data_IF_140465559772
#
_entry.id   IF_140465559772
#
_cell.length_a   1.000
_cell.length_b   1.000
_cell.length_c   1.000
_cell.angle_alpha   90.00
_cell.angle_beta   90.00
_cell.angle_gamma   90.00
#
_symmetry.space_group_name_H-M   'P 1'
#
loop_
_entity.id
_entity.type
_entity.pdbx_description
1 polymer ?
#
# COMPACT_ATOMS: atom_id res chain seq x y z
N UNK A 1 -23.79 -6.73 -15.52
CA UNK A 1 -23.07 -6.99 -14.20
C UNK A 1 -23.49 -8.74 -13.90
N UNK A 2 -22.66 -9.65 -13.82
CA UNK A 2 -22.49 -10.82 -14.26
C UNK A 2 -23.57 -11.33 -13.25
N UNK A 3 -23.84 -12.75 -13.41
CA UNK A 3 -24.62 -13.57 -12.15
C UNK A 3 -24.27 -13.65 -10.76
N UNK A 4 -23.04 -13.62 -10.99
CA UNK A 4 -21.94 -13.71 -9.47
C UNK A 4 -21.56 -12.37 -8.76
N UNK A 5 -21.99 -11.43 -9.36
CA UNK A 5 -22.03 -10.04 -8.78
C UNK A 5 -23.17 -9.29 -8.35
N UNK A 6 -24.45 -9.85 -9.36
CA UNK A 6 -25.88 -9.67 -9.09
C UNK A 6 -25.88 -10.34 -7.47
N UNK A 7 -25.77 -11.61 -7.54
CA UNK A 7 -25.95 -11.91 -6.29
C UNK A 7 -25.12 -11.69 -4.58
N UNK A 8 -23.65 -11.27 -5.58
CA UNK A 8 -23.17 -10.33 -3.70
C UNK A 8 -23.93 -9.36 -3.79
N UNK A 9 -24.30 -9.23 -4.64
CA UNK A 9 -24.73 -7.62 -4.28
C UNK A 9 -26.36 -7.45 -3.97
N UNK A 10 -27.40 -8.42 -4.37
CA UNK A 10 -28.28 -8.48 -3.69
C UNK A 10 -28.83 -9.11 -2.77
N UNK A 11 -28.07 -10.48 -2.29
CA UNK A 11 -28.50 -11.84 -1.41
C UNK A 11 -27.38 -11.47 -0.54
N UNK A 12 -25.92 -10.61 -0.76
CA UNK A 12 -24.76 -11.05 -0.01
C UNK A 12 -24.28 -12.44 0.10
N UNK A 13 -24.31 -12.61 -1.14
CA UNK A 13 -24.69 -14.63 -1.36
C UNK A 13 -22.75 -15.26 -1.91
N UNK A 14 -22.05 -15.36 -1.47
CA UNK A 14 -20.85 -15.67 -2.37
C UNK A 14 -20.67 -17.44 -1.57
N UNK A 15 -20.26 -17.84 -2.79
CA UNK A 15 -19.98 -19.56 -2.59
C UNK A 15 -18.81 -19.56 -1.50
N UNK A 16 -18.60 -20.78 -0.74
CA UNK A 16 -17.82 -20.56 0.30
C UNK A 16 -16.45 -21.05 -0.35
N UNK A 17 -16.54 -21.53 -1.32
CA UNK A 17 -15.39 -21.90 -1.94
C UNK A 17 -14.33 -20.50 -2.24
N UNK A 18 -15.17 -19.16 -2.30
CA UNK A 18 -14.63 -17.92 -2.83
C UNK A 18 -14.01 -17.14 -1.50
N UNK A 19 -14.83 -17.71 -0.06
CA UNK A 19 -14.40 -17.15 1.10
C UNK A 19 -12.67 -17.42 1.79
N UNK A 20 -12.03 -16.41 1.79
CA UNK A 20 -11.05 -16.80 2.31
C UNK A 20 -11.04 -17.60 3.45
N UNK A 21 -10.24 -19.08 3.42
CA UNK A 21 -10.03 -19.71 4.63
C UNK A 21 -11.10 -20.71 3.80
N UNK A 22 -11.10 -21.17 3.19
CA UNK A 22 -12.49 -22.53 2.92
C UNK A 22 -11.39 -23.50 2.56
N UNK A 23 -11.01 -24.42 2.80
CA UNK A 23 -10.73 -25.72 2.44
C UNK A 23 -9.73 -25.92 3.91
N UNK A 24 -8.63 -27.62 3.33
CA UNK A 24 -7.92 -28.28 4.41
C UNK A 24 -6.78 -27.65 4.44
N UNK A 25 -6.38 -26.67 3.65
CA UNK A 25 -5.34 -25.44 3.96
C UNK A 25 -6.14 -24.33 4.27
N UNK A 26 -6.17 -23.95 5.58
CA UNK A 26 -6.29 -22.94 6.51
C UNK A 26 -5.39 -21.72 5.79
N UNK A 27 -5.16 -21.42 4.53
CA UNK A 27 -4.58 -19.69 4.49
C UNK A 27 -4.79 -19.05 5.84
N UNK A 28 -3.84 -18.92 6.56
CA UNK A 28 -4.19 -18.30 7.62
C UNK A 28 -5.08 -16.75 7.29
N UNK A 29 -6.20 -16.66 7.71
CA UNK A 29 -7.04 -15.83 7.30
C UNK A 29 -6.25 -14.55 7.92
N UNK A 30 -5.51 -13.84 7.12
CA UNK A 30 -4.90 -12.69 7.40
C UNK A 30 -5.71 -11.82 8.05
N UNK A 31 -6.48 -11.57 9.80
CA UNK A 31 -6.99 -10.53 9.76
C UNK A 31 -6.31 -8.97 9.61
N UNK A 32 -6.99 -8.13 9.86
CA UNK A 32 -6.36 -6.92 10.79
C UNK A 32 -5.49 -6.91 11.19
N UNK A 33 -6.35 -7.73 12.68
CA UNK A 33 -5.19 -8.13 13.86
C UNK A 33 -3.96 -8.48 13.84
N UNK A 34 -4.20 -9.53 12.86
CA UNK A 34 -2.91 -9.99 12.73
C UNK A 34 -1.95 -9.45 11.73
N UNK A 35 -2.42 -9.19 10.59
CA UNK A 35 -1.32 -7.52 9.97
C UNK A 35 -0.91 -7.07 10.99
N UNK A 36 -1.79 -6.25 11.66
CA UNK A 36 -1.48 -5.47 13.07
C UNK A 36 -0.18 -5.86 13.25
N UNK A 37 -0.21 -6.96 14.26
CA UNK A 37 0.94 -7.97 14.87
C UNK A 37 2.15 -7.90 14.30
N UNK A 38 1.72 -8.61 13.17
CA UNK A 38 2.88 -8.87 12.11
C UNK A 38 3.64 -7.44 11.20
N UNK A 39 3.07 -6.50 11.18
CA UNK A 39 3.46 -5.09 10.55
C UNK A 39 4.71 -4.42 12.41
N UNK A 40 4.09 -4.43 13.20
CA UNK A 40 4.73 -4.53 14.76
C UNK A 40 5.90 -4.78 14.88
N UNK A 41 5.71 -6.16 14.91
CA UNK A 41 6.80 -7.25 15.05
C UNK A 41 7.98 -7.23 13.62
N UNK A 42 7.84 -6.76 12.42
CA UNK A 42 8.87 -6.53 11.22
C UNK A 42 9.31 -5.14 11.49
N UNK A 43 8.23 -4.42 12.20
CA UNK A 43 8.93 -3.06 12.07
C UNK A 43 9.65 -2.34 12.99
N UNK A 44 9.47 -3.21 14.18
CA UNK A 44 10.18 -3.16 16.13
C UNK A 44 11.37 -2.81 15.42
N UNK A 45 11.70 -3.76 15.09
CA UNK A 45 13.74 -4.45 15.19
C UNK A 45 14.58 -3.21 13.98
N UNK A 46 13.41 -2.42 12.99
CA UNK A 46 13.80 -1.46 12.32
C UNK A 46 14.53 -0.29 12.69
N UNK A 47 15.79 0.25 12.68
CA UNK A 47 15.95 1.65 13.32
C UNK A 47 16.41 2.85 12.27
N UNK A 48 16.64 1.81 11.12
CA UNK A 48 17.31 2.65 9.65
C UNK A 48 16.67 1.99 8.97
N UNK A 49 15.97 2.73 7.28
CA UNK A 49 15.61 1.78 6.25
C UNK A 49 14.91 2.62 5.79
N UNK A 50 13.76 1.86 4.60
CA UNK A 50 13.07 2.59 3.52
C UNK A 50 11.86 1.51 3.46
N UNK A 51 10.79 2.07 3.66
CA UNK A 51 9.02 1.01 3.60
C UNK A 51 8.63 1.89 2.35
N UNK A 52 8.47 1.01 1.57
CA UNK A 52 7.41 1.09 0.23
C UNK A 52 6.01 0.66 1.02
N UNK A 53 5.47 1.49 0.72
CA UNK A 53 3.64 1.52 1.38
C UNK A 53 3.07 1.31 -0.05
N UNK A 54 2.84 0.45 -0.74
CA UNK A 54 2.05 -0.50 -2.14
C UNK A 54 0.50 0.42 -1.89
N UNK A 55 0.14 1.29 -2.34
CA UNK A 55 -1.39 2.41 -2.30
C UNK A 55 -2.19 1.82 -3.63
N UNK A 56 -3.36 1.46 -3.52
CA UNK A 56 -4.13 1.24 -4.72
C UNK A 56 -4.60 3.02 -4.69
N UNK A 57 -4.49 3.54 -6.44
CA UNK A 57 -5.04 4.75 -6.48
C UNK A 57 -6.56 4.70 -6.68
N UNK A 58 -7.22 3.45 -6.86
CA UNK A 58 -8.45 3.84 -7.07
C UNK A 58 -9.65 3.20 -5.72
N UNK A 59 -8.95 2.47 -4.64
CA UNK A 59 -9.08 2.12 -3.19
C UNK A 59 -8.20 2.70 -2.42
N UNK A 60 -8.25 3.93 -2.32
CA UNK A 60 -7.49 4.72 -1.45
C UNK A 60 -7.94 4.22 -0.10
N UNK A 61 -8.75 4.56 1.00
CA UNK A 61 -9.66 4.47 1.73
C UNK A 61 -8.73 3.24 2.65
N UNK A 62 -8.78 1.92 2.27
CA UNK A 62 -8.07 1.17 2.73
C UNK A 62 -6.46 1.20 2.61
N UNK A 63 -5.94 1.87 1.78
CA UNK A 63 -4.49 2.03 1.66
C UNK A 63 -4.17 2.79 2.93
N UNK A 64 -5.08 4.41 2.83
CA UNK A 64 -5.05 5.41 4.00
C UNK A 64 -5.08 4.96 5.51
N UNK A 65 -6.15 3.76 5.99
CA UNK A 65 -6.16 3.20 6.63
C UNK A 65 -4.85 2.27 7.43
N UNK A 66 -3.93 1.92 6.69
CA UNK A 66 -3.04 1.41 6.30
C UNK A 66 -1.58 1.91 6.48
N UNK A 67 -1.50 2.89 5.64
CA UNK A 67 -1.05 4.58 5.79
C UNK A 67 -0.57 4.97 7.61
N UNK A 68 -1.70 4.69 7.75
CA UNK A 68 -2.38 5.67 9.32
C UNK A 68 -0.99 4.89 10.56
N UNK A 69 -1.64 3.05 10.06
CA UNK A 69 -0.85 1.55 11.03
C UNK A 69 0.61 2.12 11.20
N UNK A 70 0.90 2.56 9.90
CA UNK A 70 2.31 2.66 9.65
C UNK A 70 2.89 3.71 9.85
N UNK A 71 2.70 4.52 10.11
CA UNK A 71 3.19 6.06 10.33
C UNK A 71 3.16 6.04 11.89
N UNK A 72 2.42 5.57 12.67
CA UNK A 72 2.03 5.42 13.91
C UNK A 72 3.03 4.60 14.55
N UNK A 73 3.33 3.59 13.81
CA UNK A 73 4.61 2.12 14.47
C UNK A 73 5.68 3.10 13.82
N UNK A 74 6.13 3.97 13.33
CA UNK A 74 7.03 4.94 12.54
C UNK A 74 7.64 5.77 13.22
N UNK A 75 6.74 6.72 13.84
CA UNK A 75 6.38 8.02 14.70
C UNK A 75 7.63 8.34 15.76
N UNK A 76 8.35 7.18 16.16
CA UNK A 76 9.68 7.54 17.06
C UNK A 76 11.09 6.85 16.82
N UNK A 77 11.13 6.53 14.84
CA UNK A 77 11.80 6.36 13.88
C UNK A 77 12.23 6.96 13.22
N UNK A 78 12.99 8.74 13.42
CA UNK A 78 13.15 8.96 12.44
C UNK A 78 14.21 8.88 10.78
N UNK A 79 14.94 8.00 10.71
CA UNK A 79 15.79 7.58 10.53
C UNK A 79 15.25 6.17 9.17
N UNK A 80 13.90 6.61 9.04
CA UNK A 80 13.06 5.44 8.57
C UNK A 80 12.25 5.96 7.67
N UNK A 81 12.59 6.47 6.01
CA UNK A 81 11.76 6.96 5.22
C UNK A 81 10.61 6.58 4.64
N UNK A 82 9.55 6.77 4.46
CA UNK A 82 8.27 6.04 3.91
C UNK A 82 8.40 7.16 2.19
N UNK A 83 8.38 5.47 1.45
CA UNK A 83 8.05 5.61 0.09
C UNK A 83 6.37 5.38 -0.40
N UNK A 84 5.51 6.59 -1.43
CA UNK A 84 4.18 5.79 -1.37
C UNK A 84 4.30 5.17 -2.72
N UNK A 85 4.28 3.75 -3.14
CA UNK A 85 4.09 3.31 -4.22
C UNK A 85 2.63 3.29 -4.72
N UNK A 86 1.95 4.58 -5.15
CA UNK A 86 1.12 4.73 -5.95
C UNK A 86 0.13 3.25 -7.08
N UNK A 87 -0.08 2.10 -6.79
CA UNK A 87 -0.18 1.17 -8.09
C UNK A 87 -1.03 1.69 -9.02
N UNK A 88 -1.85 0.82 -9.88
CA UNK A 88 -2.58 0.36 -11.33
C UNK A 88 -2.82 2.18 -11.61
N UNK A 89 -1.73 2.97 -11.75
CA UNK A 89 -2.05 4.06 -12.90
C UNK A 89 -2.11 3.38 -14.12
N UNK A 90 -2.17 2.24 -14.40
CA UNK A 90 -2.55 2.24 -15.92
C UNK A 90 -4.15 1.84 -16.04
N UNK A 91 -4.64 1.99 -15.11
CA UNK A 91 -6.42 1.76 -15.25
C UNK A 91 -6.98 3.49 -15.52
N UNK A 92 -6.11 4.46 -15.15
CA UNK A 92 -6.48 5.43 -14.98
C UNK A 92 -6.55 6.44 -17.07
N UNK A 93 -7.15 7.21 -16.93
CA UNK A 93 -7.25 8.07 -18.52
C UNK A 93 -6.10 8.59 -18.72
N UNK A 94 -6.02 8.23 -20.10
CA UNK A 94 -4.71 9.04 -20.51
C UNK A 94 -3.94 10.56 -20.59
N UNK A 95 -5.51 10.93 -20.36
CA UNK A 95 -5.87 12.87 -20.02
C UNK A 95 -5.36 13.14 -18.46
N UNK A 96 -5.52 12.40 -17.66
CA UNK A 96 -5.22 12.44 -16.08
C UNK A 96 -4.24 12.82 -15.89
N UNK A 97 -3.89 14.56 -15.31
CA UNK A 97 -2.54 14.68 -15.24
C UNK A 97 -1.78 14.09 -13.75
N UNK A 98 -0.79 13.20 -14.09
CA UNK A 98 0.04 12.79 -12.74
C UNK A 98 0.39 13.04 -12.02
N UNK A 99 0.99 14.59 -12.16
CA UNK A 99 0.94 15.57 -10.92
C UNK A 99 0.23 15.84 -10.00
N UNK A 100 -1.21 16.11 -10.62
CA UNK A 100 -2.38 16.10 -9.47
C UNK A 100 -2.60 14.83 -8.61
N UNK A 101 -2.55 13.69 -9.60
CA UNK A 101 -2.41 12.19 -8.91
C UNK A 101 -1.32 12.22 -7.88
N UNK A 102 -0.57 12.13 -7.85
CA UNK A 102 0.48 12.60 -7.10
C UNK A 102 0.31 13.77 -5.60
N UNK A 103 -0.07 14.75 -6.01
CA UNK A 103 -0.45 15.81 -5.48
C UNK A 103 -1.85 15.49 -4.03
N UNK A 104 -2.75 14.61 -4.84
CA UNK A 104 -3.89 14.11 -3.84
C UNK A 104 -3.78 13.10 -3.25
N UNK A 105 -2.73 12.20 -3.49
CA UNK A 105 -1.97 10.59 -2.76
C UNK A 105 -1.19 11.58 -1.67
N UNK A 106 -0.63 12.42 -2.02
CA UNK A 106 0.46 12.62 -0.73
C UNK A 106 -0.36 13.74 0.45
N UNK A 107 -1.68 14.30 -0.26
CA UNK A 107 -2.38 14.79 0.67
C UNK A 107 -3.26 13.92 1.69
N UNK A 108 -3.73 13.10 0.82
CA UNK A 108 -4.69 12.26 1.41
C UNK A 108 -3.82 11.30 2.65
N UNK A 109 -2.54 10.78 2.03
CA UNK A 109 -1.94 10.34 2.73
C UNK A 109 -0.72 11.17 4.05
N UNK A 110 -1.09 12.72 4.18
CA UNK A 110 -0.74 13.23 4.85
C UNK A 110 -1.38 13.68 6.17
N UNK A 111 -2.49 13.76 5.26
CA UNK A 111 -4.08 13.33 6.28
C UNK A 111 -4.10 12.47 7.32
N UNK A 112 -4.15 10.82 6.62
CA UNK A 112 -4.25 10.04 7.32
C UNK A 112 -2.82 9.65 8.06
N UNK A 113 -1.88 10.51 7.96
CA UNK A 113 -0.62 10.19 8.37
C UNK A 113 -0.20 10.56 9.71
N UNK A 114 0.61 10.09 10.45
CA UNK A 114 0.91 11.48 11.67
C UNK A 114 2.02 12.34 11.48
N UNK A 115 1.81 13.49 11.53
CA UNK A 115 2.54 14.46 11.50
C UNK A 115 4.12 14.68 11.62
N UNK A 116 4.61 13.45 12.10
CA UNK A 116 6.41 13.54 11.97
C UNK A 116 6.53 12.97 11.34
N UNK A 117 5.88 11.70 10.45
CA UNK A 117 5.87 10.78 9.32
C UNK A 117 6.45 11.53 8.01
N UNK A 118 6.70 11.60 7.33
CA UNK A 118 6.73 12.30 6.10
C UNK A 118 6.06 11.09 4.87
N UNK A 119 5.62 11.66 4.23
CA UNK A 119 4.19 10.81 3.85
C UNK A 119 4.11 11.45 2.58
N UNK A 120 5.03 12.53 1.77
CA UNK A 120 4.82 13.37 0.75
C UNK A 120 5.32 12.37 -0.84
N UNK A 121 6.36 11.55 -0.52
CA UNK A 121 6.72 10.58 -1.59
C UNK A 121 6.77 9.95 -2.30
N UNK A 122 5.89 10.14 -3.90
CA UNK A 122 4.55 9.33 -4.08
C UNK A 122 5.35 9.36 -5.51
N UNK A 123 5.25 7.71 -5.60
CA UNK A 123 6.24 6.78 -6.88
C UNK A 123 4.56 6.34 -7.71
N UNK A 124 4.02 6.87 -8.76
CA UNK A 124 3.07 6.69 -9.51
C UNK A 124 4.01 5.28 -10.60
N UNK A 125 3.03 3.89 -10.53
CA UNK A 125 3.78 2.62 -10.76
C UNK A 125 2.51 1.73 -11.71
N UNK A 126 2.51 0.89 -12.60
CA UNK A 126 1.57 0.13 -12.91
C UNK A 126 2.57 -1.54 -12.75
N UNK A 127 2.66 -1.75 -11.69
CA UNK A 127 2.89 -3.05 -11.47
C UNK A 127 2.35 -4.52 -12.54
N UNK A 128 1.37 -4.17 -13.24
CA UNK A 128 1.22 -5.14 -14.40
C UNK A 128 1.65 -4.68 -15.61
N UNK A 129 2.07 -3.43 -15.65
CA UNK A 129 2.73 -3.26 -17.36
C UNK A 129 4.14 -2.60 -17.09
N UNK A 130 4.92 -2.74 -16.13
CA UNK A 130 5.67 -2.70 -15.31
C UNK A 130 6.51 -1.26 -15.45
N UNK A 131 5.27 -0.34 -15.52
CA UNK A 131 5.19 1.47 -15.77
C UNK A 131 5.73 2.02 -14.89
N UNK A 132 7.06 2.79 -14.91
CA UNK A 132 7.26 3.41 -13.66
C UNK A 132 8.75 2.39 -12.46
N UNK A 133 8.24 1.12 -12.74
CA UNK A 133 9.27 0.09 -11.89
C UNK A 133 10.48 0.08 -12.17
N UNK A 134 11.18 0.61 -13.75
CA UNK A 134 12.38 0.89 -13.68
C UNK A 134 13.20 2.36 -12.88
N UNK A 135 12.07 3.28 -12.95
CA UNK A 135 12.65 4.67 -12.86
C UNK A 135 12.17 4.31 -11.13
N UNK A 136 11.68 3.74 -10.23
CA UNK A 136 12.08 3.71 -8.93
C UNK A 136 13.02 2.64 -9.19
N UNK A 137 13.76 1.71 -9.44
CA UNK A 137 14.44 1.03 -9.69
C UNK A 137 15.71 1.66 -9.58
N UNK A 138 15.89 2.53 -10.04
CA UNK A 138 17.37 3.59 -10.36
C UNK A 138 17.33 4.45 -9.19
N UNK A 139 15.84 4.89 -8.93
CA UNK A 139 15.94 5.84 -7.38
C UNK A 139 16.30 4.56 -6.20
N UNK A 140 16.59 3.57 -6.14
CA UNK A 140 16.42 2.99 -5.28
C UNK A 140 18.23 2.97 -5.14
N UNK A 141 18.88 2.41 -6.70
CA UNK A 141 20.31 2.60 -6.84
C UNK A 141 20.87 3.54 -6.03
N UNK A 142 20.56 4.52 -6.48
CA UNK A 142 21.15 5.97 -6.05
C UNK A 142 21.01 6.75 -4.69
N UNK A 143 20.01 6.44 -3.89
CA UNK A 143 19.44 6.82 -2.51
C UNK A 143 19.92 6.23 -1.67
N UNK A 144 20.19 4.84 -1.97
CA UNK A 144 20.02 3.68 -0.23
C UNK A 144 20.97 3.05 -0.61
N UNK A 145 22.20 2.51 -1.36
CA UNK A 145 22.77 0.61 -1.30
C UNK A 145 23.22 0.49 -0.30
N UNK A 146 22.54 0.57 0.97
CA UNK A 146 23.10 -0.16 2.28
C UNK A 146 21.23 -0.31 3.38
N UNK A 147 20.77 0.55 2.79
CA UNK A 147 19.65 0.44 3.37
C UNK A 147 18.67 -0.79 3.17
N UNK A 148 18.18 -1.01 4.47
CA UNK A 148 17.16 -2.17 4.85
C UNK A 148 15.88 -1.61 3.98
N UNK A 149 14.62 -3.12 3.10
CA UNK A 149 13.89 -2.53 2.73
C UNK A 149 12.84 -3.02 2.70
N UNK A 150 11.77 -2.02 3.28
CA UNK A 150 10.52 -3.28 3.66
C UNK A 150 9.43 -3.04 2.48
N UNK A 151 8.67 -4.05 2.06
CA UNK A 151 7.26 -3.75 1.61
C UNK A 151 6.24 -4.00 2.24
N UNK A 152 5.30 -3.27 2.77
CA UNK A 152 4.32 -2.96 2.90
C UNK A 152 3.30 -2.60 2.32
#
# INVERSE_FOLDING_TARGET
VCQRCWSLWQYNDCDDVYRPGFGERAFDEMTADSFEVMLRETLEPVTVGCVFAVVDVFDFAPSAKMLRYLSKQLKNKPDVRVRIIANKIDLLPVEVNMMRIRGWIAREAQEAGHPRVKLTDVYPVSCHQGKGVKALQGLLEQADAHAQYFVV
#
